data_IF_786640940248
#
_entry.id   IF_786640940248
#
_cell.length_a   1.000
_cell.length_b   1.000
_cell.length_c   1.000
_cell.angle_alpha   90.00
_cell.angle_beta   90.00
_cell.angle_gamma   90.00
#
_symmetry.space_group_name_H-M   'P 1'
#
loop_
_entity.id
_entity.type
_entity.pdbx_description
1 polymer ?
#
# COMPACT_ATOMS: atom_id res chain seq x y z
N UNK A 1 -4.07 18.10 10.54
CA UNK A 1 -4.02 18.87 9.37
C UNK A 1 -2.75 18.45 8.16
N UNK A 2 -3.14 18.48 6.89
CA UNK A 2 -2.43 17.85 5.72
C UNK A 2 -1.64 19.03 5.25
N UNK A 3 -0.34 18.75 4.80
CA UNK A 3 0.06 19.60 4.43
C UNK A 3 0.55 19.99 3.13
N UNK A 4 0.24 21.48 2.56
CA UNK A 4 0.50 21.30 1.09
C UNK A 4 1.32 21.01 0.43
N UNK A 5 1.26 20.64 -0.90
CA UNK A 5 1.82 20.05 -1.71
C UNK A 5 3.43 21.48 -1.85
N UNK A 6 4.62 21.08 -1.30
CA UNK A 6 5.63 21.98 -1.43
C UNK A 6 6.13 22.41 -0.15
N UNK A 7 5.29 22.00 0.54
CA UNK A 7 5.60 22.22 2.37
C UNK A 7 6.06 20.95 2.81
N UNK A 8 7.51 21.18 3.62
CA UNK A 8 8.37 20.17 4.24
C UNK A 8 6.84 20.05 5.35
N UNK A 9 7.39 18.55 5.68
CA UNK A 9 6.53 18.03 6.63
C UNK A 9 7.31 17.93 7.51
N UNK A 10 6.62 18.29 8.78
CA UNK A 10 7.17 18.88 9.96
C UNK A 10 7.90 17.43 11.21
N UNK A 11 7.81 15.92 9.86
CA UNK A 11 8.12 14.93 10.57
C UNK A 11 8.90 14.07 9.91
N UNK A 12 9.29 14.37 8.60
CA UNK A 12 10.44 13.51 7.82
C UNK A 12 9.84 12.22 7.09
N UNK A 13 8.34 12.07 7.69
CA UNK A 13 7.80 11.00 6.81
C UNK A 13 7.70 11.01 5.55
N UNK A 14 8.16 12.68 4.80
CA UNK A 14 8.24 12.60 3.30
C UNK A 14 8.76 11.68 2.70
N UNK A 15 9.90 10.98 3.17
CA UNK A 15 10.40 10.02 2.07
C UNK A 15 10.11 8.53 2.57
N UNK A 16 9.53 7.81 3.73
CA UNK A 16 8.73 7.17 3.70
C UNK A 16 7.46 6.50 3.24
N UNK A 17 6.89 8.07 2.84
CA UNK A 17 5.38 7.82 2.77
C UNK A 17 5.03 8.12 1.26
N UNK A 18 6.42 8.24 0.51
CA UNK A 18 6.00 8.07 -1.04
C UNK A 18 6.31 6.59 -1.18
N UNK A 19 7.01 6.04 -0.96
CA UNK A 19 7.33 4.40 -0.59
C UNK A 19 6.52 3.08 -0.63
N UNK A 20 5.61 4.26 1.12
CA UNK A 20 4.32 3.38 1.20
C UNK A 20 3.04 3.30 0.58
N UNK A 21 2.99 5.26 0.06
CA UNK A 21 1.76 5.39 -1.00
C UNK A 21 1.99 4.59 -2.12
N UNK A 22 3.24 4.49 -3.07
CA UNK A 22 3.43 3.73 -3.66
C UNK A 22 2.71 2.53 -4.01
N UNK A 23 3.41 1.94 -3.33
CA UNK A 23 2.70 0.57 -2.85
C UNK A 23 1.27 0.32 -2.71
N UNK A 24 0.79 0.91 -1.66
CA UNK A 24 -1.13 1.13 -1.24
C UNK A 24 -1.16 1.76 -3.20
N UNK A 25 -0.92 2.31 -3.93
CA UNK A 25 -1.58 2.52 -4.71
C UNK A 25 -1.10 1.89 -6.22
N UNK A 26 -0.36 0.47 -5.96
CA UNK A 26 -0.54 -0.78 -6.66
C UNK A 26 -1.28 -1.73 -6.31
N UNK A 27 -2.45 -1.74 -5.37
CA UNK A 27 -3.28 -2.35 -4.70
C UNK A 27 -4.23 -2.57 -5.63
N UNK A 28 -4.53 -1.37 -6.22
CA UNK A 28 -5.83 -0.91 -7.38
C UNK A 28 -5.79 -2.16 -8.74
N UNK A 29 -4.38 -2.52 -9.12
CA UNK A 29 -4.22 -3.87 -9.87
C UNK A 29 -4.84 -5.26 -9.40
N UNK A 30 -5.09 -5.25 -8.27
CA UNK A 30 -5.61 -6.37 -7.58
C UNK A 30 -6.89 -6.47 -7.50
N UNK A 31 -7.65 -6.78 -8.46
CA UNK A 31 -8.87 -6.83 -8.70
C UNK A 31 -9.81 -7.47 -7.76
N UNK A 32 -9.87 -8.58 -6.99
CA UNK A 32 -10.61 -8.90 -5.85
C UNK A 32 -9.99 -8.82 -4.66
N UNK A 33 -8.78 -8.47 -4.31
CA UNK A 33 -8.10 -8.14 -3.27
C UNK A 33 -8.35 -6.83 -2.76
N UNK A 34 -8.85 -5.91 -3.60
CA UNK A 34 -9.07 -4.33 -3.65
C UNK A 34 -9.51 -3.40 -2.65
N UNK A 35 -10.89 -4.10 -2.79
CA UNK A 35 -11.95 -3.46 -1.49
C UNK A 35 -13.03 -4.43 -1.49
N UNK A 36 -13.43 -5.10 -0.79
CA UNK A 36 -14.76 -5.72 -0.52
C UNK A 36 -15.55 -5.05 0.74
N UNK A 37 -16.57 -4.43 0.81
CA UNK A 37 -17.94 -4.73 2.17
C UNK A 37 -18.11 -5.94 2.63
N UNK A 38 -17.03 -6.65 2.84
CA UNK A 38 -16.83 -7.81 3.47
C UNK A 38 -17.26 -7.40 5.13
N UNK A 39 -18.32 -7.91 5.71
CA UNK A 39 -18.80 -7.90 6.95
C UNK A 39 -17.91 -8.41 7.63
N UNK A 40 -17.14 -9.41 7.28
CA UNK A 40 -15.91 -10.58 8.05
C UNK A 40 -14.77 -9.60 7.90
N UNK A 41 -14.30 -9.24 9.36
CA UNK A 41 -12.91 -8.20 9.17
C UNK A 41 -11.41 -9.20 9.01
N UNK A 42 -11.98 -10.54 9.26
CA UNK A 42 -10.46 -11.80 8.82
C UNK A 42 -10.41 -11.68 6.84
N UNK A 43 -11.16 -11.59 6.69
CA UNK A 43 -11.33 -11.24 5.22
C UNK A 43 -10.94 -9.85 4.86
N UNK A 44 -11.34 -8.94 4.99
CA UNK A 44 -11.00 -7.66 4.92
C UNK A 44 -9.68 -7.23 5.38
N UNK A 45 -8.98 -8.06 6.40
CA UNK A 45 -7.26 -8.10 6.43
C UNK A 45 -6.72 -8.62 5.72
N UNK A 46 -7.07 -10.17 5.42
CA UNK A 46 -6.13 -10.87 4.61
C UNK A 46 -5.86 -10.68 2.96
N UNK A 47 -6.73 -10.35 2.83
CA UNK A 47 -6.66 -9.88 1.21
C UNK A 47 -5.45 -8.59 0.95
N UNK A 48 -5.86 -7.54 2.08
CA UNK A 48 -4.26 -6.77 1.86
C UNK A 48 -3.43 -7.17 2.13
N UNK A 49 -3.17 -8.15 2.72
CA UNK A 49 -1.80 -9.00 3.32
C UNK A 49 -1.18 -9.37 2.23
N UNK A 50 -2.17 -10.23 1.55
CA UNK A 50 -1.93 -11.36 0.50
C UNK A 50 -1.30 -10.83 -0.57
N UNK A 51 -1.82 -9.36 -0.66
CA UNK A 51 -1.41 -8.37 -2.14
C UNK A 51 0.10 -7.71 -2.04
N UNK A 52 0.40 -7.40 -1.00
CA UNK A 52 1.49 -6.77 -0.29
C UNK A 52 2.41 -7.71 -0.50
N UNK A 53 2.02 -9.10 -0.02
CA UNK A 53 2.95 -10.08 -0.02
C UNK A 53 3.10 -10.76 -1.69
N UNK A 54 2.65 -10.61 -2.62
CA UNK A 54 2.41 -10.78 -3.73
C UNK A 54 3.57 -9.69 -4.88
N UNK A 55 3.42 -8.39 -4.02
CA UNK A 55 4.58 -7.34 -4.27
C UNK A 55 5.78 -7.48 -3.92
N UNK A 56 5.98 -7.62 -2.61
CA UNK A 56 6.95 -8.00 -2.13
C UNK A 56 7.88 -9.32 -3.07
N UNK A 57 7.20 -9.87 -2.89
CA UNK A 57 7.41 -11.51 -3.97
C UNK A 57 8.34 -10.70 -5.03
N UNK A 58 7.44 -10.03 -6.06
CA UNK A 58 7.86 -9.60 -7.28
C UNK A 58 8.68 -8.53 -7.35
N UNK A 59 8.78 -7.98 -6.11
CA UNK A 59 10.31 -6.87 -6.05
C UNK A 59 11.38 -7.36 -5.92
N UNK A 60 11.27 -8.83 -5.06
CA UNK A 60 12.70 -9.87 -4.40
C UNK A 60 13.09 -10.30 -5.91
N UNK A 61 11.98 -11.14 -7.14
CA UNK A 61 12.34 -11.64 -8.08
C UNK A 61 12.99 -11.32 -9.10
N UNK A 62 13.07 -9.32 -8.79
CA UNK A 62 13.74 -8.59 -9.60
C UNK A 62 14.49 -8.18 -9.46
N UNK A 63 14.79 -8.34 -8.03
CA UNK A 63 16.22 -7.81 -7.17
C UNK A 63 17.47 -9.18 -7.58
N UNK A 64 16.74 -10.25 -7.88
CA UNK A 64 17.69 -11.51 -8.04
C UNK A 64 17.90 -11.75 -9.74
#
# INVERSE_FOLDING_TARGET
MIARRGEPHGIGLGTFRYVVEGTVARLPGFRRLRIRWERRDDIREAFPELAVRMITDRHVQRLR
#
